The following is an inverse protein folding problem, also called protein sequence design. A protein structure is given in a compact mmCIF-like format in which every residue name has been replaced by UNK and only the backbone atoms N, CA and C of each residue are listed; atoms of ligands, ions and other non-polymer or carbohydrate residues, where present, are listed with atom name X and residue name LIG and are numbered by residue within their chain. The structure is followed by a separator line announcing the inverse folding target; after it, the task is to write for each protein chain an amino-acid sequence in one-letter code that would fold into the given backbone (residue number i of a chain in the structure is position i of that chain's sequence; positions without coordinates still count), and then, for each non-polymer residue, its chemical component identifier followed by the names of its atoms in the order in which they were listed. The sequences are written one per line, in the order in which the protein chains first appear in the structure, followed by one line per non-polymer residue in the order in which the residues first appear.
data_IF_691238818677
#
_entry.id   IF_691238818677
#
_cell.length_a   1.000
_cell.length_b   1.000
_cell.length_c   1.000
_cell.angle_alpha   90.00
_cell.angle_beta   90.00
_cell.angle_gamma   90.00
#
_symmetry.space_group_name_H-M   'P 1'
#
loop_
_entity.id
_entity.type
_entity.pdbx_description
1 polymer ?
#
# COMPACT_ATOMS: atom_id res chain seq x y z
N UNK A 1 -40.19 -21.29 -38.07
CA UNK A 1 -39.94 -21.82 -36.88
C UNK A 1 -38.90 -21.88 -36.89
N UNK A 2 -38.05 -21.48 -35.63
CA UNK A 2 -38.33 -21.21 -34.12
C UNK A 2 -36.89 -20.43 -33.98
N UNK A 3 -37.69 -18.81 -33.50
CA UNK A 3 -36.41 -17.85 -32.85
C UNK A 3 -35.77 -18.44 -31.52
N UNK A 4 -34.76 -18.43 -30.81
CA UNK A 4 -34.24 -18.55 -29.83
C UNK A 4 -33.96 -17.67 -29.58
N UNK A 5 -34.42 -16.91 -28.53
CA UNK A 5 -34.29 -15.88 -27.70
C UNK A 5 -32.96 -15.98 -26.61
N UNK A 6 -32.89 -14.80 -26.17
CA UNK A 6 -32.18 -14.62 -25.27
C UNK A 6 -31.41 -14.75 -23.97
N UNK A 7 -30.16 -15.16 -23.96
CA UNK A 7 -29.48 -15.63 -22.51
C UNK A 7 -28.31 -14.45 -22.15
N UNK A 8 -28.26 -13.04 -21.99
CA UNK A 8 -27.67 -12.50 -21.51
C UNK A 8 -26.96 -13.16 -19.79
N UNK A 9 -25.67 -13.55 -19.80
CA UNK A 9 -25.43 -13.38 -18.56
C UNK A 9 -24.94 -12.10 -17.58
N UNK A 10 -26.01 -11.46 -17.42
CA UNK A 10 -25.89 -10.29 -16.55
C UNK A 10 -24.80 -11.11 -15.25
N UNK A 11 -23.41 -10.37 -15.55
CA UNK A 11 -22.46 -11.14 -14.35
C UNK A 11 -22.46 -10.21 -13.48
N UNK A 12 -23.39 -10.05 -11.97
CA UNK A 12 -22.91 -9.72 -11.48
C UNK A 12 -21.19 -8.86 -11.04
N UNK A 13 -21.27 -7.86 -11.54
CA UNK A 13 -20.08 -7.25 -10.71
C UNK A 13 -19.98 -7.24 -9.01
N UNK A 14 -19.99 -8.66 -8.38
CA UNK A 14 -19.22 -8.88 -7.31
C UNK A 14 -18.32 -7.91 -6.60
N UNK A 15 -18.32 -6.60 -6.04
CA UNK A 15 -17.60 -5.42 -5.43
C UNK A 15 -17.40 -6.50 -4.34
N UNK A 16 -16.07 -6.94 -4.48
CA UNK A 16 -15.24 -7.55 -2.96
C UNK A 16 -14.31 -6.36 -2.94
N UNK A 17 -14.89 -5.23 -2.03
CA UNK A 17 -14.32 -4.32 -1.41
C UNK A 17 -14.76 -4.49 0.01
N UNK A 18 -14.13 -5.06 0.06
CA UNK A 18 -13.50 -5.73 2.05
C UNK A 18 -12.85 -4.85 2.66
N UNK A 19 -13.32 -3.44 3.08
CA UNK A 19 -12.39 -2.19 3.53
C UNK A 19 -12.05 -3.46 4.91
N UNK A 20 -11.14 -2.95 5.28
CA UNK A 20 -10.34 -4.05 6.45
C UNK A 20 -11.06 -2.91 7.67
N UNK A 21 -11.57 -4.03 8.63
CA UNK A 21 -11.77 -4.16 10.04
C UNK A 21 -10.86 -3.38 10.22
N UNK A 22 -11.04 -2.22 11.05
CA UNK A 22 -9.50 -1.78 11.77
C UNK A 22 -9.35 -2.40 13.01
N UNK A 23 -8.88 -3.26 13.05
CA UNK A 23 -8.61 -4.15 14.17
C UNK A 23 -6.85 -3.73 15.08
N UNK A 24 -6.32 -3.09 15.90
CA UNK A 24 -4.97 -3.29 16.12
C UNK A 24 -4.24 -1.84 15.90
N UNK A 25 -4.76 -0.91 16.08
CA UNK A 25 -3.99 0.73 15.65
C UNK A 25 -3.61 1.00 17.84
N UNK A 26 -2.24 -0.67 17.39
CA UNK A 26 -1.48 -0.42 18.33
C UNK A 26 -0.15 0.35 18.03
N UNK A 27 0.75 1.65 19.03
CA UNK A 27 1.92 2.21 18.51
C UNK A 27 1.06 3.72 17.59
N UNK A 28 0.25 4.43 18.04
CA UNK A 28 0.80 6.09 17.90
C UNK A 28 -0.63 6.38 16.91
N UNK A 29 -1.54 6.75 17.46
CA UNK A 29 -3.04 7.51 17.69
C UNK A 29 -2.98 8.29 15.76
N UNK A 30 -2.42 8.08 15.46
CA UNK A 30 -2.67 8.60 13.58
C UNK A 30 -3.49 7.41 12.75
N UNK A 31 -4.80 7.91 12.45
CA UNK A 31 -5.02 7.54 11.28
C UNK A 31 -4.12 7.03 10.12
N UNK A 32 -3.69 5.78 9.80
CA UNK A 32 -2.99 5.64 8.36
C UNK A 32 -2.97 5.98 7.32
N UNK A 33 -2.46 7.01 6.39
CA UNK A 33 -2.81 7.82 5.36
C UNK A 33 -3.33 6.48 4.29
N UNK A 34 -2.60 5.73 4.42
CA UNK A 34 -2.89 4.51 3.10
C UNK A 34 -2.97 3.23 3.84
N UNK A 35 -3.58 1.91 3.30
CA UNK A 35 -3.13 0.87 3.91
C UNK A 35 -3.92 -0.02 2.30
N UNK A 36 -3.09 -0.60 2.22
CA UNK A 36 -3.35 -1.14 1.05
C UNK A 36 -2.56 -2.91 0.42
N UNK A 37 -3.42 -3.78 0.08
CA UNK A 37 -2.59 -5.14 -0.71
C UNK A 37 -2.13 -4.80 -1.95
N UNK A 38 -1.05 -5.18 -1.99
CA UNK A 38 0.44 -4.97 -3.48
C UNK A 38 0.61 -6.77 -4.33
N UNK A 39 0.78 -6.65 -5.09
CA UNK A 39 1.33 -8.22 -5.48
C UNK A 39 2.54 -8.15 -5.38
N UNK A 40 3.29 -7.27 -5.31
CA UNK A 40 4.79 -6.86 -4.87
C UNK A 40 5.15 -7.09 -3.59
N UNK A 41 6.55 -7.88 -3.27
CA UNK A 41 6.89 -8.39 -2.76
C UNK A 41 7.41 -7.46 -2.09
N UNK A 42 7.66 -7.31 -0.91
CA UNK A 42 8.31 -5.87 -0.15
C UNK A 42 9.30 -5.45 -0.55
N UNK A 43 10.32 -6.09 -0.79
CA UNK A 43 12.04 -6.33 -1.49
C UNK A 43 11.62 -5.04 -2.82
N UNK A 44 10.80 -5.74 -3.54
CA UNK A 44 10.82 -5.08 -4.82
C UNK A 44 9.76 -3.75 -4.40
N UNK A 45 8.86 -3.31 -3.58
CA UNK A 45 8.36 -2.05 -3.25
C UNK A 45 9.22 -1.00 -2.55
N UNK A 46 10.07 -1.23 -1.87
CA UNK A 46 11.84 -0.98 -1.11
C UNK A 46 12.09 -0.67 -1.83
N UNK A 47 12.92 -1.37 -2.84
CA UNK A 47 13.65 -0.86 -3.90
C UNK A 47 13.23 0.00 -4.84
N UNK A 48 11.85 0.36 -5.19
CA UNK A 48 11.25 1.42 -6.33
C UNK A 48 11.11 2.50 -5.45
N UNK A 49 10.85 2.29 -4.43
CA UNK A 49 10.55 3.84 -3.38
C UNK A 49 12.26 4.54 -3.34
N UNK A 50 12.79 3.74 -2.66
CA UNK A 50 14.68 4.43 -2.43
C UNK A 50 15.36 4.76 -3.61
N UNK A 51 14.47 4.21 -4.91
CA UNK A 51 15.27 5.26 -6.09
C UNK A 51 14.06 6.35 -6.58
N UNK A 52 13.19 6.50 -5.70
CA UNK A 52 12.37 7.83 -6.42
C UNK A 52 12.48 8.90 -5.14
N UNK A 53 12.52 8.50 -4.04
CA UNK A 53 12.37 9.29 -2.66
C UNK A 53 13.94 9.52 -2.07
N UNK A 54 13.31 10.69 -2.00
CA UNK A 54 15.18 11.37 -1.12
C UNK A 54 15.25 10.39 0.24
N UNK A 55 16.15 10.59 0.65
CA UNK A 55 16.52 10.11 2.49
C UNK A 55 15.42 9.15 2.18
N UNK A 56 15.96 7.75 1.99
CA UNK A 56 14.64 6.66 2.46
C UNK A 56 15.97 5.50 3.62
N UNK A 57 14.98 5.70 4.39
CA UNK A 57 16.18 5.05 5.71
C UNK A 57 15.52 3.19 5.81
N UNK A 58 16.32 2.65 5.37
CA UNK A 58 15.13 1.24 5.62
C UNK A 58 15.40 0.77 6.78
N UNK A 59 15.12 -0.45 7.14
CA UNK A 59 14.80 -1.39 8.47
C UNK A 59 13.69 -2.63 8.41
N UNK A 60 14.36 -3.65 8.98
CA UNK A 60 14.29 -4.89 9.10
C UNK A 60 14.11 -5.22 10.27
N UNK A 61 12.85 -6.35 10.42
CA UNK A 61 12.54 -6.98 11.84
C UNK A 61 11.57 -7.60 11.36
N UNK A 62 11.85 -9.04 11.78
CA UNK A 62 10.73 -10.57 11.80
C UNK A 62 10.22 -10.50 10.72
N UNK A 63 11.16 -10.60 9.58
CA UNK A 63 10.51 -9.93 7.82
C UNK A 63 9.56 -8.72 7.24
N UNK A 64 9.36 -8.07 8.58
CA UNK A 64 8.39 -6.97 8.20
C UNK A 64 10.04 -5.86 7.87
N UNK A 65 9.35 -4.93 6.67
CA UNK A 65 10.20 -3.88 5.99
C UNK A 65 9.91 -2.75 6.14
N UNK A 66 10.31 -1.61 7.51
CA UNK A 66 9.98 -0.40 7.59
C UNK A 66 11.20 0.42 6.85
N UNK A 67 10.49 1.58 6.27
CA UNK A 67 10.60 2.47 5.93
C UNK A 67 10.56 4.18 6.12
N UNK A 68 11.45 4.67 6.85
CA UNK A 68 11.61 5.98 7.09
C UNK A 68 11.70 6.89 5.68
N UNK A 69 11.03 7.97 5.58
CA UNK A 69 11.51 9.02 4.18
C UNK A 69 11.23 10.18 4.69
N UNK A 70 12.09 11.17 4.00
CA UNK A 70 12.69 12.56 4.19
C UNK A 70 12.56 12.87 5.84
N UNK A 71 13.58 12.32 6.26
CA UNK A 71 13.60 12.92 7.78
C UNK A 71 12.47 12.63 8.84
N UNK A 72 12.18 11.52 8.94
CA UNK A 72 10.84 10.71 9.05
C UNK A 72 9.20 11.34 8.88
N UNK A 73 9.19 11.98 7.81
CA UNK A 73 8.10 12.41 6.96
C UNK A 73 6.84 11.59 7.12
N UNK A 74 7.66 10.36 6.50
CA UNK A 74 6.50 9.55 6.10
C UNK A 74 7.48 8.18 7.13
N UNK A 75 5.83 7.44 7.31
CA UNK A 75 6.76 5.92 7.72
C UNK A 75 5.92 4.74 6.79
N UNK A 76 6.68 3.90 6.35
CA UNK A 76 5.98 3.01 5.30
C UNK A 76 6.67 1.37 6.08
N UNK A 77 5.66 0.38 6.38
CA UNK A 77 5.25 -0.58 6.82
C UNK A 77 5.22 -1.51 5.99
N UNK A 78 6.10 -2.66 5.51
CA UNK A 78 5.61 -3.75 4.27
C UNK A 78 5.47 -5.01 4.96
N UNK A 79 4.50 -5.42 5.08
CA UNK A 79 4.80 -6.61 5.96
C UNK A 79 4.10 -7.80 4.31
N UNK A 80 4.86 -8.49 4.39
CA UNK A 80 4.85 -9.87 3.52
C UNK A 80 3.51 -11.10 3.60
N UNK A 81 3.08 -10.89 2.63
CA UNK A 81 1.53 -12.04 2.59
C UNK A 81 1.33 -12.32 1.34
N UNK A 82 1.41 -13.63 1.36
CA UNK A 82 1.51 -14.92 0.09
C UNK A 82 2.52 -14.57 -0.74
N UNK A 83 2.55 -13.95 -1.89
CA UNK A 83 3.50 -13.96 -2.93
C UNK A 83 3.98 -12.09 -2.84
N UNK A 84 2.70 -11.45 -2.18
CA UNK A 84 2.69 -10.05 -2.38
C UNK A 84 3.12 -9.29 -0.80
N UNK A 85 2.18 -8.47 -1.25
CA UNK A 85 2.83 -7.36 0.44
C UNK A 85 1.49 -6.45 0.85
N UNK A 86 1.66 -6.32 2.21
CA UNK A 86 0.45 -5.29 2.60
C UNK A 86 1.43 -3.92 2.70
N UNK A 87 1.08 -2.84 3.06
CA UNK A 87 1.54 -2.00 2.85
C UNK A 87 0.72 -0.83 3.94
N UNK A 88 1.45 -0.43 4.93
CA UNK A 88 0.68 0.90 5.82
C UNK A 88 1.64 1.98 5.43
N UNK A 89 1.19 3.09 5.07
CA UNK A 89 1.73 4.96 5.22
C UNK A 89 0.96 5.30 6.36
N UNK A 90 2.25 5.99 7.29
CA UNK A 90 1.96 6.80 8.76
C UNK A 90 2.24 8.13 8.15
N UNK A 91 1.47 9.24 8.24
CA UNK A 91 2.42 10.17 8.29
C UNK A 91 3.39 10.60 9.65
N UNK A 92 4.26 10.98 9.43
CA UNK A 92 5.42 11.42 10.58
C UNK A 92 5.18 13.04 10.95
N UNK A 93 6.52 13.44 11.52
CA UNK A 93 6.87 14.96 12.00
C UNK A 93 7.32 15.80 10.67
N UNK A 94 7.89 15.26 9.87
CA UNK A 94 8.59 16.05 9.08
C UNK A 94 7.77 16.75 7.77
N UNK A 95 8.22 17.27 7.06
CA UNK A 95 7.36 18.25 6.15
C UNK A 95 7.60 17.55 4.39
N UNK A 96 8.79 17.31 4.03
CA UNK A 96 9.11 16.72 2.81
C UNK A 96 9.63 15.24 2.94
N UNK A 97 9.28 14.80 1.52
CA UNK A 97 9.18 15.18 0.62
C UNK A 97 7.28 15.48 0.92
N UNK A 98 6.89 16.76 -0.25
CA UNK A 98 5.32 16.67 -0.11
C UNK A 98 4.62 15.86 -0.39
N UNK A 99 3.48 15.84 0.07
CA UNK A 99 2.11 14.36 0.27
C UNK A 99 1.92 14.26 -1.60
N UNK A 100 1.98 14.55 -2.09
CA UNK A 100 2.09 14.84 -3.57
C UNK A 100 3.34 14.02 -4.29
N UNK A 101 3.88 14.42 -3.87
CA UNK A 101 5.26 13.21 -4.33
C UNK A 101 5.13 12.12 -3.66
N UNK A 102 5.10 11.99 -2.19
CA UNK A 102 4.87 10.45 -1.19
C UNK A 102 3.90 9.69 -2.31
N UNK A 103 2.78 10.18 -2.46
CA UNK A 103 1.70 10.07 -2.98
C UNK A 103 1.92 9.26 -4.46
N UNK A 104 2.75 10.15 -5.14
CA UNK A 104 2.86 9.47 -6.93
C UNK A 104 4.26 8.62 -6.47
N UNK A 105 5.17 8.51 -5.87
CA UNK A 105 5.86 7.54 -6.03
C UNK A 105 5.68 5.95 -5.52
N UNK A 106 4.72 6.26 -4.45
CA UNK A 106 3.99 4.63 -3.64
C UNK A 106 2.93 4.11 -4.79
N UNK A 107 1.89 5.54 -5.59
CA UNK A 107 1.08 4.83 -6.76
C UNK A 107 1.82 4.10 -7.90
N UNK A 108 3.20 4.50 -8.29
CA UNK A 108 4.30 3.98 -8.95
C UNK A 108 4.99 2.47 -8.16
N UNK A 109 4.90 2.58 -7.32
CA UNK A 109 5.82 1.16 -6.84
C UNK A 109 4.92 0.29 -6.47
N UNK A 110 3.66 0.26 -5.89
CA UNK A 110 2.92 -0.92 -5.69
C UNK A 110 1.93 -1.35 -6.59
N UNK A 111 2.19 -1.62 -7.99
CA UNK A 111 1.62 -2.09 -9.19
C UNK A 111 2.74 -2.69 -9.36
#
# INVERSE_FOLDING_TARGET
MKRFLLLLPAALLAACGSAPSSDSAASSGAAPMMYVSSQRPAYAIANCLDSRLPDVQRSHHGGVTDIAVGSNSYFVTLTPSGSGSVVKVVRGSGSEPPEETMRFALARCLI
#
